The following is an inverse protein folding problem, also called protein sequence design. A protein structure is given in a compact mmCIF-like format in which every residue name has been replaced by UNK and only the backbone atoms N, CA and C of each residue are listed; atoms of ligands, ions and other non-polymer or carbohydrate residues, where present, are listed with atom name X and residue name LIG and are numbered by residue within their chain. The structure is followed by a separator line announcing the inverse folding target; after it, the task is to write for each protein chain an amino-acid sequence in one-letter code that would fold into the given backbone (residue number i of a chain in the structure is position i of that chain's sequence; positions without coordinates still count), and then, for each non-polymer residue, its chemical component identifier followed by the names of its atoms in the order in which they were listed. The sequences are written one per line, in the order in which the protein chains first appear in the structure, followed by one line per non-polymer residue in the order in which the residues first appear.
data_IF_464376809046
#
_entry.id   IF_464376809046
#
_cell.length_a   1.000
_cell.length_b   1.000
_cell.length_c   1.000
_cell.angle_alpha   90.00
_cell.angle_beta   90.00
_cell.angle_gamma   90.00
#
_symmetry.space_group_name_H-M   'P 1'
#
loop_
_entity.id
_entity.type
_entity.pdbx_description
1 polymer ?
#
# COMPACT_ATOMS: atom_id res chain seq x y z
N UNK A 1 9.56 0.99 10.44
CA UNK A 1 9.55 1.13 8.77
C UNK A 1 10.25 0.05 8.56
N UNK A 2 11.13 -0.84 8.89
CA UNK A 2 12.16 -1.42 8.58
C UNK A 2 11.58 -2.46 7.53
N UNK A 3 10.58 -3.41 8.09
CA UNK A 3 9.89 -4.03 6.71
C UNK A 3 9.99 -3.48 5.24
N UNK A 4 8.89 -2.41 5.27
CA UNK A 4 9.14 -1.47 4.27
C UNK A 4 10.30 -1.25 3.38
N UNK A 5 11.44 -0.87 4.58
CA UNK A 5 13.04 -0.95 4.56
C UNK A 5 13.71 -1.75 3.28
N UNK A 6 13.63 -3.01 3.88
CA UNK A 6 14.02 -4.69 3.50
C UNK A 6 13.25 -4.52 1.97
N UNK A 7 11.86 -4.36 2.08
CA UNK A 7 11.11 -4.60 0.60
C UNK A 7 11.64 -3.77 -0.35
N UNK A 8 11.56 -2.39 -0.39
CA UNK A 8 12.19 -1.80 -0.92
C UNK A 8 13.63 -1.95 -1.66
N UNK A 9 14.24 -1.98 -0.29
CA UNK A 9 15.62 -2.40 -1.29
C UNK A 9 15.76 -4.08 -2.43
N UNK A 10 14.77 -4.35 -1.47
CA UNK A 10 14.59 -5.98 -2.07
C UNK A 10 14.01 -5.62 -3.55
N UNK A 11 12.95 -4.94 -3.83
CA UNK A 11 12.70 -4.13 -5.21
C UNK A 11 13.67 -3.50 -5.79
N UNK A 12 14.69 -2.60 -5.20
CA UNK A 12 15.63 -2.14 -5.99
C UNK A 12 16.86 -3.41 -7.19
N UNK A 13 16.81 -4.20 -5.87
CA UNK A 13 17.71 -5.45 -6.32
C UNK A 13 17.18 -6.21 -7.55
N UNK A 14 15.85 -6.36 -7.46
CA UNK A 14 14.84 -7.11 -7.99
C UNK A 14 14.86 -6.30 -9.70
N UNK A 15 15.39 -5.24 -9.45
CA UNK A 15 15.02 -4.35 -10.59
C UNK A 15 16.60 -3.97 -11.59
N UNK A 16 17.38 -4.29 -11.03
CA UNK A 16 19.07 -4.58 -11.09
C UNK A 16 19.27 -3.37 -10.90
N UNK A 17 19.00 -2.60 -9.78
CA UNK A 17 19.33 -0.94 -9.20
C UNK A 17 20.19 -1.72 -8.36
N UNK A 18 21.29 -0.44 -7.95
CA UNK A 18 22.13 -0.34 -6.52
C UNK A 18 20.49 -0.54 -5.47
N UNK A 19 20.95 -1.53 -4.20
CA UNK A 19 19.67 -1.38 -3.37
C UNK A 19 19.11 -0.47 -2.50
N UNK A 20 20.00 0.66 -1.87
CA UNK A 20 18.92 2.01 -1.75
C UNK A 20 18.40 2.92 -2.53
N UNK A 21 18.54 2.38 -4.44
CA UNK A 21 18.11 3.14 -5.30
C UNK A 21 16.95 3.93 -4.91
N UNK A 22 15.35 3.12 -4.83
CA UNK A 22 14.20 3.46 -4.81
C UNK A 22 14.39 4.04 -3.44
N UNK A 23 14.69 3.81 -2.59
CA UNK A 23 14.47 4.26 -0.93
C UNK A 23 14.95 5.69 -0.84
N UNK A 24 16.24 6.22 -1.81
CA UNK A 24 16.32 7.51 -2.24
C UNK A 24 15.45 7.95 -3.11
N UNK A 25 15.26 7.25 -3.74
CA UNK A 25 14.06 7.80 -4.99
C UNK A 25 12.47 8.55 -4.23
N UNK A 26 12.22 7.91 -3.38
CA UNK A 26 11.52 7.98 -2.13
C UNK A 26 11.27 9.08 -1.31
N UNK A 27 12.17 9.88 -1.29
CA UNK A 27 12.41 10.97 -0.23
C UNK A 27 13.77 10.43 0.33
N UNK A 28 14.57 9.49 0.47
CA UNK A 28 15.60 8.95 1.56
C UNK A 28 15.50 9.08 3.06
N UNK A 29 16.37 8.57 3.94
CA UNK A 29 15.72 7.73 5.00
C UNK A 29 15.48 9.52 6.18
N UNK A 30 15.83 10.45 5.80
CA UNK A 30 14.90 11.45 6.91
C UNK A 30 13.65 12.15 6.15
N UNK A 31 13.36 11.56 4.88
CA UNK A 31 11.72 12.04 4.22
C UNK A 31 11.50 11.01 4.21
N UNK A 32 11.49 9.47 4.45
CA UNK A 32 10.41 8.85 4.53
C UNK A 32 9.03 8.94 5.22
N UNK A 33 8.37 9.81 5.23
CA UNK A 33 6.65 10.01 5.91
C UNK A 33 6.20 8.89 5.96
N UNK A 34 5.63 8.27 7.39
CA UNK A 34 4.73 6.55 7.18
C UNK A 34 3.36 7.29 7.82
N UNK A 35 2.67 6.71 6.74
CA UNK A 35 1.17 7.40 7.16
C UNK A 35 0.70 5.68 7.49
N UNK A 36 -0.64 5.87 8.57
CA UNK A 36 -1.46 5.09 9.17
C UNK A 36 -2.83 5.27 8.92
N UNK A 37 -3.60 4.35 8.45
CA UNK A 37 -4.86 4.47 7.92
C UNK A 37 -5.56 3.29 8.47
N UNK A 38 -6.64 3.36 9.57
CA UNK A 38 -7.39 2.45 10.18
C UNK A 38 -8.61 2.50 9.52
N UNK A 39 -9.11 1.72 8.27
CA UNK A 39 -10.58 1.51 7.98
C UNK A 39 -11.46 0.50 8.50
N UNK A 40 -12.42 1.12 8.64
CA UNK A 40 -13.44 0.12 9.18
C UNK A 40 -14.85 0.23 8.44
N UNK A 41 -15.25 -0.76 7.53
CA UNK A 41 -16.11 -0.84 6.59
C UNK A 41 -17.42 -1.54 7.24
N UNK A 42 -18.25 -0.97 7.82
CA UNK A 42 -19.70 -1.86 8.73
C UNK A 42 -20.41 -2.38 6.93
N UNK A 43 -21.61 -3.40 8.21
CA UNK A 43 -22.42 -4.25 7.25
C UNK A 43 -23.15 -2.74 6.21
N UNK A 44 -23.28 -3.06 4.53
CA UNK A 44 -24.40 -1.81 4.13
C UNK A 44 -25.09 -2.87 3.76
N UNK A 45 -26.64 -2.20 3.45
CA UNK A 45 -27.94 -2.86 3.13
C UNK A 45 -28.09 -2.87 1.39
N UNK A 46 -27.17 -2.05 1.10
CA UNK A 46 -27.26 -2.09 -0.50
C UNK A 46 -26.24 -1.91 -0.62
N UNK A 47 -25.35 -3.05 -0.99
CA UNK A 47 -23.98 -3.20 -1.10
C UNK A 47 -23.78 -3.02 -2.32
N UNK A 48 -24.51 -3.10 -3.79
CA UNK A 48 -24.53 -3.01 -5.28
C UNK A 48 -24.28 -1.95 -5.05
N UNK A 49 -25.08 -0.62 -4.94
CA UNK A 49 -25.29 0.42 -4.72
C UNK A 49 -24.11 1.51 -4.11
N UNK A 50 -23.36 1.05 -3.55
CA UNK A 50 -22.04 1.48 -3.00
C UNK A 50 -21.00 1.11 -2.56
N UNK A 51 -20.01 1.95 -2.56
CA UNK A 51 -18.40 1.52 -2.53
C UNK A 51 -17.92 1.53 -1.11
N UNK A 52 -17.35 0.78 -0.39
CA UNK A 52 -16.71 1.21 1.06
C UNK A 52 -15.61 2.27 0.34
N UNK A 53 -14.87 2.06 -0.52
CA UNK A 53 -13.75 3.09 -1.17
C UNK A 53 -14.11 3.16 -2.47
N UNK A 54 -14.04 4.43 -3.10
CA UNK A 54 -14.00 4.38 -4.72
C UNK A 54 -12.96 4.24 -4.99
N UNK A 55 -12.80 3.85 -6.58
CA UNK A 55 -11.43 2.97 -7.32
C UNK A 55 -9.94 4.19 -6.82
N UNK A 56 -9.13 4.10 -6.89
CA UNK A 56 -8.15 4.81 -6.58
C UNK A 56 -6.80 3.92 -7.17
N UNK A 57 -4.87 4.68 -7.03
CA UNK A 57 -4.15 4.99 -6.76
C UNK A 57 -3.48 5.39 -5.28
N UNK A 58 -2.94 4.77 -4.90
CA UNK A 58 -2.36 5.51 -3.74
C UNK A 58 -1.64 5.76 -4.22
N UNK A 59 -0.99 7.75 -3.06
CA UNK A 59 -0.31 8.13 -4.44
C UNK A 59 1.42 8.06 -3.53
N UNK A 60 1.45 6.86 -2.10
CA UNK A 60 2.70 6.58 -1.67
C UNK A 60 3.36 5.48 -2.41
N UNK A 61 5.13 5.72 -2.01
CA UNK A 61 5.70 4.72 -2.85
C UNK A 61 5.52 2.53 -2.51
N UNK A 62 4.75 2.50 -0.76
CA UNK A 62 4.68 1.26 -0.79
C UNK A 62 3.63 1.55 0.35
N UNK A 63 2.46 0.44 -0.15
CA UNK A 63 1.23 0.41 0.91
C UNK A 63 1.33 -1.27 1.32
N UNK A 64 1.53 -1.41 2.67
CA UNK A 64 1.46 -2.16 3.41
C UNK A 64 -0.42 -2.33 3.90
N UNK A 65 -0.77 -3.70 3.63
CA UNK A 65 -2.14 -3.83 3.92
C UNK A 65 -2.16 -4.90 4.88
N UNK A 66 -3.21 -4.94 6.10
CA UNK A 66 -3.12 -5.99 7.42
C UNK A 66 -4.92 -6.28 6.80
N UNK A 67 -5.38 -6.39 6.03
CA UNK A 67 -6.86 -6.93 5.85
C UNK A 67 -7.13 -7.74 6.78
N UNK A 68 -8.83 -7.73 7.01
CA UNK A 68 -9.32 -8.84 8.13
C UNK A 68 -9.45 -10.04 7.29
N UNK A 69 -9.51 -10.86 7.82
CA UNK A 69 -8.76 -12.59 7.23
C UNK A 69 -10.32 -12.95 7.32
N UNK A 70 -11.69 -12.63 7.62
CA UNK A 70 -13.10 -13.35 7.88
C UNK A 70 -14.02 -12.46 6.96
N UNK A 71 -13.15 -11.39 6.46
CA UNK A 71 -14.18 -10.46 5.59
C UNK A 71 -13.64 -9.73 4.48
N UNK A 72 -14.18 -10.53 3.29
CA UNK A 72 -13.79 -10.01 1.98
C UNK A 72 -14.05 -8.62 1.59
N UNK A 73 -13.11 -7.79 0.90
CA UNK A 73 -13.98 -6.29 0.26
C UNK A 73 -12.75 -5.72 -0.83
N UNK A 74 -11.39 -5.62 -0.76
CA UNK A 74 -10.49 -5.03 -1.20
C UNK A 74 -10.52 -6.14 -2.88
N UNK A 75 -10.67 -4.92 -3.70
CA UNK A 75 -10.80 -5.69 -5.28
C UNK A 75 -9.28 -4.76 -5.57
N UNK A 76 -8.43 -5.31 -6.79
CA UNK A 76 -7.36 -4.74 -8.01
C UNK A 76 -7.67 -5.00 -8.72
N UNK A 77 -8.53 -3.51 -10.21
CA UNK A 77 -8.31 -3.85 -11.07
C UNK A 77 -7.22 -3.83 -12.02
N UNK A 78 -7.01 -5.56 -12.59
CA UNK A 78 -6.21 -5.65 -13.92
C UNK A 78 -6.30 -4.71 -15.10
N UNK A 79 -5.13 -4.55 -15.34
CA UNK A 79 -5.44 -4.30 -16.83
C UNK A 79 -4.47 -5.22 -17.85
#
# INVERSE_FOLDING_TARGET
TKLCERLVETLSESLGLEPNRLMKALGGEDKVGASLRANIYPKCPQPHLTLGLSSHSDPGGITILLPDEKVAGLQVRRG
#
